data_IF_635566572956
#
_entry.id   IF_635566572956
#
_cell.length_a   1.000
_cell.length_b   1.000
_cell.length_c   1.000
_cell.angle_alpha   90.00
_cell.angle_beta   90.00
_cell.angle_gamma   90.00
#
_symmetry.space_group_name_H-M   'P 1'
#
loop_
_entity.id
_entity.type
_entity.pdbx_description
1 polymer ?
#
# COMPACT_ATOMS: atom_id res chain seq x y z
N UNK A 1 7.38 8.10 0.23
CA UNK A 1 6.44 8.72 -0.30
C UNK A 1 6.91 8.91 -1.99
N UNK A 2 8.02 8.19 -2.18
CA UNK A 2 8.04 7.70 -3.99
C UNK A 2 7.06 7.14 -4.38
N UNK A 3 6.71 5.55 -3.69
CA UNK A 3 5.13 4.95 -4.49
C UNK A 3 4.16 5.76 -4.54
N UNK A 4 4.02 6.98 -3.85
CA UNK A 4 2.72 8.11 -4.25
C UNK A 4 3.42 8.26 -5.69
N UNK A 5 4.48 9.37 -5.79
CA UNK A 5 5.01 9.63 -6.96
C UNK A 5 4.52 8.70 -8.15
N UNK A 6 5.12 7.37 -8.04
CA UNK A 6 5.22 6.49 -9.07
C UNK A 6 3.53 6.16 -9.10
N UNK A 7 2.27 6.23 -8.77
CA UNK A 7 1.03 6.21 -8.56
C UNK A 7 0.54 7.28 -9.01
N UNK A 8 0.68 8.55 -8.60
CA UNK A 8 0.41 9.71 -9.58
C UNK A 8 0.55 9.97 -10.82
N UNK A 9 2.07 9.87 -11.63
CA UNK A 9 2.30 9.73 -12.71
C UNK A 9 1.85 8.62 -13.46
N UNK A 10 1.33 7.82 -12.83
CA UNK A 10 0.89 6.47 -13.97
C UNK A 10 1.85 5.52 -14.38
N UNK A 11 3.13 5.59 -13.75
CA UNK A 11 4.10 4.44 -13.37
C UNK A 11 3.75 3.24 -12.94
N UNK A 12 2.81 3.31 -11.58
CA UNK A 12 2.28 1.95 -11.82
C UNK A 12 0.61 1.72 -12.36
N UNK A 13 0.39 2.26 -13.27
CA UNK A 13 -1.07 1.97 -14.27
C UNK A 13 -1.11 0.43 -14.32
N UNK A 14 -1.93 -0.32 -13.57
CA UNK A 14 -3.12 0.07 -13.33
C UNK A 14 -3.66 0.46 -12.23
N UNK A 15 -2.80 0.76 -10.98
CA UNK A 15 -2.98 1.07 -9.52
C UNK A 15 -3.73 2.77 -9.81
N UNK A 16 -4.08 3.08 -8.58
CA UNK A 16 -4.66 4.16 -8.56
C UNK A 16 -4.93 4.62 -7.38
N UNK A 17 -4.10 3.93 -6.29
CA UNK A 17 -3.70 3.68 -4.46
C UNK A 17 -3.06 2.74 -4.56
N UNK A 18 -2.81 3.00 -2.98
CA UNK A 18 -2.08 1.98 -1.98
C UNK A 18 -2.74 0.78 -2.08
N UNK A 19 -2.59 -0.99 -1.78
CA UNK A 19 -3.63 -1.89 -1.96
C UNK A 19 -4.29 -2.30 -0.49
N UNK A 20 -5.66 -2.41 -1.16
CA UNK A 20 -6.38 -3.02 0.10
C UNK A 20 -6.44 -4.23 0.18
N UNK A 21 -6.45 -4.90 1.25
CA UNK A 21 -6.14 -6.53 2.09
C UNK A 21 -6.60 -7.28 0.88
N UNK A 22 -7.24 -7.26 0.23
CA UNK A 22 -7.94 -8.35 -1.05
C UNK A 22 -6.83 -8.23 -2.63
N UNK A 23 -6.20 -7.28 -2.67
CA UNK A 23 -5.72 -6.87 -3.64
C UNK A 23 -4.16 -7.22 -3.02
N UNK A 24 -3.60 -6.94 -1.55
CA UNK A 24 -1.93 -7.03 -1.52
C UNK A 24 -2.21 -8.92 -1.22
N UNK A 25 -3.66 -9.35 -1.03
CA UNK A 25 -3.57 -11.04 -0.84
C UNK A 25 -3.60 -11.62 -2.27
N UNK A 26 -4.31 -11.18 -3.10
CA UNK A 26 -4.50 -11.16 -4.38
C UNK A 26 -2.93 -11.66 -4.94
N UNK A 27 -2.17 -10.32 -4.49
CA UNK A 27 -0.15 -10.09 -5.35
C UNK A 27 0.43 -11.25 -4.39
N UNK A 28 0.35 -11.40 -3.49
CA UNK A 28 1.02 -11.77 -2.70
C UNK A 28 1.04 -13.59 -3.30
N UNK A 29 -0.34 -13.99 -3.00
CA UNK A 29 -0.70 -15.66 -3.17
C UNK A 29 -0.40 -15.48 -5.23
N UNK A 30 -1.65 -14.96 -5.86
CA UNK A 30 -1.64 -15.10 -7.49
C UNK A 30 -0.80 -14.38 -8.43
N UNK A 31 0.52 -13.82 -7.77
CA UNK A 31 1.14 -12.46 -8.75
C UNK A 31 0.16 -11.91 -9.66
N UNK A 32 -0.97 -11.60 -9.53
CA UNK A 32 -1.95 -10.87 -10.38
C UNK A 32 -2.73 -9.73 -9.60
N UNK A 33 -2.89 -8.77 -9.37
CA UNK A 33 -4.28 -7.90 -9.40
C UNK A 33 -5.44 -9.02 -9.32
N UNK A 34 -6.60 -8.58 -8.62
CA UNK A 34 -7.94 -8.87 -8.77
C UNK A 34 -8.49 -9.06 -10.29
N UNK A 35 -8.28 -8.16 -10.61
CA UNK A 35 -8.37 -8.07 -12.03
C UNK A 35 -8.19 -8.88 -12.92
N UNK A 36 -6.84 -9.86 -12.57
CA UNK A 36 -6.32 -10.91 -13.34
C UNK A 36 -5.03 -10.43 -13.97
N UNK A 37 -4.52 -9.08 -13.98
CA UNK A 37 -3.54 -8.41 -14.59
C UNK A 37 -2.07 -8.68 -13.81
N UNK A 38 -1.15 -9.35 -14.38
CA UNK A 38 -0.36 -9.86 -13.86
C UNK A 38 0.25 -8.49 -13.44
N UNK A 39 0.79 -8.98 -11.77
CA UNK A 39 1.18 -7.79 -10.97
C UNK A 39 2.40 -8.64 -9.56
N UNK A 40 3.62 -8.32 -9.25
CA UNK A 40 3.90 -9.38 -8.60
C UNK A 40 4.54 -8.12 -7.06
N UNK A 41 4.60 -7.10 -7.36
CA UNK A 41 5.14 -6.21 -6.25
C UNK A 41 3.81 -5.78 -5.55
N UNK A 42 3.78 -5.44 -3.84
CA UNK A 42 3.24 -5.45 -3.17
C UNK A 42 3.38 -4.12 -3.17
N UNK A 43 2.55 -2.67 -3.05
CA UNK A 43 2.19 -1.27 -2.85
C UNK A 43 1.39 -0.80 -2.20
N UNK A 44 1.92 -0.66 -0.51
CA UNK A 44 1.12 -0.79 0.44
C UNK A 44 1.58 0.39 1.59
N UNK A 45 0.97 1.49 1.99
CA UNK A 45 1.48 2.33 3.08
C UNK A 45 1.60 1.92 4.49
N UNK A 46 2.62 1.36 4.94
CA UNK A 46 2.64 0.91 5.89
C UNK A 46 2.84 2.05 7.04
N UNK A 47 1.83 1.93 8.18
CA UNK A 47 2.33 2.96 9.43
C UNK A 47 1.79 2.21 10.46
N UNK A 48 2.46 2.86 11.48
CA UNK A 48 2.38 2.48 13.69
C UNK A 48 0.71 2.15 13.24
N UNK A 49 0.08 0.77 13.91
CA UNK A 49 -1.16 0.87 14.51
C UNK A 49 -1.61 1.94 14.92
N UNK A 50 -1.43 3.06 15.93
CA UNK A 50 -1.60 3.93 16.78
C UNK A 50 -1.72 5.01 15.33
N UNK A 51 -1.17 5.00 14.91
CA UNK A 51 -1.46 6.18 13.62
C UNK A 51 -3.03 5.82 12.80
N UNK A 52 -2.97 4.39 12.06
CA UNK A 52 -4.05 3.73 11.29
C UNK A 52 -5.40 3.44 12.08
N UNK A 53 -5.57 3.66 13.36
CA UNK A 53 -5.98 3.63 14.54
C UNK A 53 -7.12 4.79 14.45
N UNK A 54 -6.36 5.90 14.15
CA UNK A 54 -6.93 8.03 14.39
C UNK A 54 -8.04 7.68 12.68
N UNK A 55 -8.02 7.14 11.90
CA UNK A 55 -8.64 6.68 10.50
C UNK A 55 -9.63 5.74 10.00
N UNK A 56 -10.93 6.26 9.64
CA UNK A 56 -11.48 5.34 9.44
C UNK A 56 -12.10 5.49 7.86
N UNK A 57 -12.56 4.14 7.28
CA UNK A 57 -13.19 4.47 5.73
C UNK A 57 -14.01 6.17 5.27
N UNK A 58 -13.08 6.61 4.61
CA UNK A 58 -14.04 7.75 3.98
C UNK A 58 -12.86 8.93 4.50
N UNK A 59 -12.45 8.54 4.90
CA UNK A 59 -11.39 9.80 5.38
C UNK A 59 -10.36 10.56 4.54
N UNK A 60 -10.05 11.70 4.90
CA UNK A 60 -9.17 12.31 3.90
C UNK A 60 -7.75 12.77 4.86
N UNK A 61 -6.47 11.90 4.02
CA UNK A 61 -5.47 12.34 5.10
C UNK A 61 -4.30 13.14 4.04
N UNK A 62 -3.66 14.45 4.73
CA UNK A 62 -2.70 14.68 3.91
C UNK A 62 -1.27 13.94 4.44
N UNK A 63 -0.60 13.41 3.20
CA UNK A 63 0.58 12.83 3.53
C UNK A 63 2.10 14.18 3.09
N UNK A 64 2.74 13.99 4.07
CA UNK A 64 3.88 15.33 4.22
C UNK A 64 4.87 14.75 4.10
N UNK A 65 5.75 15.51 3.69
CA UNK A 65 7.57 14.93 3.83
C UNK A 65 7.57 14.90 5.01
N UNK A 66 8.86 14.32 5.33
CA UNK A 66 9.47 14.66 7.09
C UNK A 66 9.92 16.20 7.16
N UNK A 67 10.55 17.06 6.21
CA UNK A 67 10.61 18.42 6.31
C UNK A 67 8.93 19.13 6.45
N UNK A 68 7.81 18.11 7.01
CA UNK A 68 6.48 19.30 6.87
C UNK A 68 5.74 19.43 5.90
N UNK A 69 6.19 19.36 4.49
CA UNK A 69 5.92 19.87 3.52
C UNK A 69 4.81 19.15 2.66
N UNK A 70 3.70 19.67 2.34
CA UNK A 70 2.53 19.24 2.00
C UNK A 70 3.38 18.65 0.78
N UNK A 71 2.06 17.26 0.18
CA UNK A 71 2.99 16.16 -0.87
C UNK A 71 1.93 15.65 -1.55
N UNK A 72 0.36 15.04 -0.92
CA UNK A 72 -0.76 14.66 -1.26
C UNK A 72 -1.67 14.29 -0.49
N UNK A 73 -2.75 14.20 -1.01
CA UNK A 73 -3.79 13.99 -0.36
C UNK A 73 -4.49 12.48 -0.33
N UNK A 74 -4.71 11.89 0.30
CA UNK A 74 -5.06 10.25 0.50
C UNK A 74 -6.74 10.21 0.87
N UNK A 75 -7.52 9.56 -0.22
CA UNK A 75 -8.99 9.10 0.50
C UNK A 75 -8.69 7.96 1.15
N UNK A 76 -9.24 7.52 2.05
CA UNK A 76 -9.17 6.47 3.31
C UNK A 76 -9.86 4.92 2.54
N UNK A 77 -9.67 4.10 2.17
CA UNK A 77 -10.57 3.20 1.64
C UNK A 77 -10.47 2.08 2.69
N UNK A 78 -9.44 1.60 3.24
CA UNK A 78 -9.50 0.95 4.24
C UNK A 78 -8.44 0.52 5.22
N UNK A 79 -7.97 0.57 6.16
CA UNK A 79 -7.27 0.59 7.34
C UNK A 79 -7.29 -1.03 7.84
N UNK A 80 -5.94 -1.82 8.02
CA UNK A 80 -5.76 -2.88 8.33
C UNK A 80 -4.38 -3.88 8.59
N UNK A 81 -4.31 -4.66 9.78
CA UNK A 81 -3.39 -4.89 9.96
C UNK A 81 -2.51 -6.05 9.42
N UNK A 82 -1.37 -6.38 9.24
CA UNK A 82 -0.81 -7.24 8.42
C UNK A 82 0.82 -7.65 9.04
N UNK A 83 0.76 -8.68 9.19
CA UNK A 83 2.56 -9.60 9.12
C UNK A 83 3.66 -9.15 8.34
N UNK A 84 4.55 -7.97 8.54
CA UNK A 84 5.54 -7.64 8.01
C UNK A 84 6.52 -8.70 7.69
N UNK A 85 6.27 -9.62 8.29
CA UNK A 85 7.42 -11.08 8.51
C UNK A 85 6.16 -11.66 7.29
N UNK A 86 5.36 -12.18 7.35
CA UNK A 86 4.88 -12.90 6.20
C UNK A 86 5.03 -12.66 4.66
N UNK A 87 4.67 -11.07 4.58
CA UNK A 87 4.96 -10.49 3.57
C UNK A 87 5.96 -10.17 3.14
N UNK A 88 7.24 -10.20 4.04
CA UNK A 88 8.53 -10.69 3.12
C UNK A 88 8.47 -12.26 2.86
N UNK A 89 8.09 -13.05 3.65
CA UNK A 89 8.68 -14.57 3.15
C UNK A 89 7.66 -14.89 1.90
N UNK A 90 6.81 -14.41 1.39
CA UNK A 90 5.39 -14.38 0.29
C UNK A 90 6.32 -13.84 -0.70
N UNK A 91 6.22 -12.53 -1.00
CA UNK A 91 7.46 -11.86 -1.78
C UNK A 91 8.71 -12.36 -2.51
N UNK A 92 9.58 -11.93 -0.91
CA UNK A 92 11.56 -12.36 -1.33
C UNK A 92 11.52 -13.80 -1.34
N UNK A 93 10.54 -14.39 -0.65
CA UNK A 93 11.06 -16.07 -0.09
C UNK A 93 12.28 -16.16 0.94
N UNK A 94 12.27 -15.19 1.83
CA UNK A 94 12.57 -15.12 3.09
C UNK A 94 12.27 -13.99 3.57
N UNK A 95 11.97 -14.09 5.18
CA UNK A 95 12.29 -13.19 6.21
C UNK A 95 13.61 -12.84 6.92
N UNK A 96 14.40 -13.23 6.39
CA UNK A 96 15.70 -12.83 6.79
C UNK A 96 16.24 -11.34 6.74
N UNK A 97 16.68 -10.89 7.37
CA UNK A 97 17.18 -9.48 7.85
C UNK A 97 19.05 -9.21 7.47
#
# INVERSE_FOLDING_TARGET
LTDVEQIARGTFSPLSGFMDRACLESVLEYNQLPSGLAWTMPVVLAVPREIASRFSEGDRVLLSSKSGMAHSVLDIGETYDFEPELLARKWFGTDSR
#
